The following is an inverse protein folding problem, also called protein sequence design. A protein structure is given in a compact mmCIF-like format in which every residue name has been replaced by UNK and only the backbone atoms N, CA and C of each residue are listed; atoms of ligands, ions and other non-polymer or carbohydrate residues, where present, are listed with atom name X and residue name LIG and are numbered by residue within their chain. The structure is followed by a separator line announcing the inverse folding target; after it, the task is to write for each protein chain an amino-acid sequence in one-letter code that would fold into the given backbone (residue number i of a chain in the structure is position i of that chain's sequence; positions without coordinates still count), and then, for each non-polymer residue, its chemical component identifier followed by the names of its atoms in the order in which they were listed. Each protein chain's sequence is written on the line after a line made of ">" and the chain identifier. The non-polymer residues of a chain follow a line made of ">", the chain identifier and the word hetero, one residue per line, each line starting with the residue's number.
data_IF_800716142412
#
_entry.id   IF_800716142412
#
_cell.length_a   1.000
_cell.length_b   1.000
_cell.length_c   1.000
_cell.angle_alpha   90.00
_cell.angle_beta   90.00
_cell.angle_gamma   90.00
#
_symmetry.space_group_name_H-M   'P 1'
#
loop_
_entity.id
_entity.type
_entity.pdbx_description
1 polymer ?
#
# COMPACT_ATOMS: atom_id res chain seq x y z
N UNK A 1 -15.38 45.78 18.64
CA UNK A 1 -15.32 44.76 19.35
C UNK A 1 -16.02 44.47 20.66
N UNK A 2 -16.42 42.86 20.55
CA UNK A 2 -17.13 42.44 21.55
C UNK A 2 -16.38 41.65 22.20
N UNK A 3 -15.82 41.98 23.27
CA UNK A 3 -14.83 41.49 24.40
C UNK A 3 -15.95 40.60 25.39
N UNK A 4 -15.50 39.02 25.70
CA UNK A 4 -16.21 38.25 26.72
C UNK A 4 -17.19 38.81 26.90
N UNK A 5 -18.17 37.60 25.98
CA UNK A 5 -19.65 37.58 26.29
C UNK A 5 -19.61 35.73 27.13
N UNK A 6 -19.39 35.93 28.72
CA UNK A 6 -19.60 35.02 29.75
C UNK A 6 -21.29 34.27 29.72
N UNK A 7 -22.06 34.72 28.33
CA UNK A 7 -23.21 34.16 28.67
C UNK A 7 -24.00 33.86 27.13
N UNK A 8 -24.78 33.08 27.51
CA UNK A 8 -25.41 32.35 26.09
C UNK A 8 -26.35 33.81 25.49
N UNK A 9 -26.50 34.68 24.75
CA UNK A 9 -27.24 36.21 24.12
C UNK A 9 -28.60 35.10 24.05
N UNK A 10 -28.64 33.94 23.69
CA UNK A 10 -30.70 33.56 23.93
C UNK A 10 -30.99 33.30 25.05
N UNK A 11 -30.55 32.59 25.50
CA UNK A 11 -30.77 32.16 26.61
C UNK A 11 -30.19 32.08 28.18
N UNK A 12 -30.07 33.17 28.31
CA UNK A 12 -28.98 34.11 29.59
C UNK A 12 -28.10 32.82 30.70
N UNK A 13 -27.63 31.72 30.02
CA UNK A 13 -27.04 30.82 30.52
C UNK A 13 -25.56 30.72 30.50
N UNK A 14 -24.85 30.93 31.68
CA UNK A 14 -23.28 30.88 32.10
C UNK A 14 -22.95 30.13 31.33
N UNK A 15 -21.55 30.72 30.36
CA UNK A 15 -20.87 29.75 29.85
C UNK A 15 -19.75 29.69 30.45
N UNK A 16 -19.54 28.48 31.34
CA UNK A 16 -18.41 28.17 32.00
C UNK A 16 -17.72 27.27 30.81
N UNK A 17 -16.33 27.79 30.74
CA UNK A 17 -15.32 27.15 30.07
C UNK A 17 -15.25 25.90 31.15
N UNK A 18 -15.87 24.30 30.38
CA UNK A 18 -15.12 23.11 31.31
C UNK A 18 -14.17 23.06 30.96
N UNK A 19 -13.11 23.10 31.71
CA UNK A 19 -11.64 23.07 32.04
C UNK A 19 -11.28 20.92 31.44
N UNK A 20 -11.05 21.00 30.47
CA UNK A 20 -10.95 19.24 29.97
C UNK A 20 -10.35 18.40 31.38
N UNK A 21 -11.61 17.82 31.84
CA UNK A 21 -10.75 16.86 33.22
C UNK A 21 -10.05 15.94 32.54
N UNK A 22 -8.46 15.64 33.56
CA UNK A 22 -8.16 14.89 32.83
C UNK A 22 -8.45 13.44 32.80
N UNK A 23 -8.34 12.90 30.96
CA UNK A 23 -8.85 11.21 31.13
C UNK A 23 -7.77 10.96 31.72
N UNK A 24 -8.32 9.95 32.62
CA UNK A 24 -7.15 8.76 33.26
C UNK A 24 -6.74 7.71 31.77
N UNK A 25 -5.98 8.10 31.45
CA UNK A 25 -5.69 7.19 30.12
C UNK A 25 -4.77 6.30 30.94
N UNK A 26 -5.47 4.75 30.98
CA UNK A 26 -4.82 3.22 31.25
C UNK A 26 -3.59 3.26 31.29
N UNK A 27 -2.79 4.19 30.14
CA UNK A 27 -1.65 3.92 29.59
C UNK A 27 -0.52 5.07 29.64
N UNK A 28 0.70 4.44 30.74
CA UNK A 28 1.71 5.58 30.89
C UNK A 28 2.19 5.93 29.21
N UNK A 29 2.28 7.56 29.33
CA UNK A 29 2.70 8.05 28.35
C UNK A 29 4.14 7.77 28.08
N UNK A 30 4.26 6.84 26.98
CA UNK A 30 5.25 6.57 26.46
C UNK A 30 6.50 7.42 26.41
N UNK A 31 7.31 7.34 26.61
CA UNK A 31 8.55 8.71 26.27
C UNK A 31 8.63 8.65 24.80
N UNK A 32 8.17 10.04 24.15
CA UNK A 32 8.84 9.95 22.61
C UNK A 32 10.09 10.07 22.95
N UNK A 33 11.08 8.67 22.42
CA UNK A 33 12.02 8.85 21.78
C UNK A 33 12.61 9.22 20.35
N UNK A 34 13.38 10.56 20.87
CA UNK A 34 14.04 11.15 19.93
C UNK A 34 14.01 10.27 18.76
N UNK A 35 13.53 10.74 16.92
CA UNK A 35 14.21 9.38 16.07
C UNK A 35 15.92 9.18 16.16
N UNK A 36 16.14 7.92 16.21
CA UNK A 36 17.61 7.54 16.38
C UNK A 36 17.90 7.85 15.39
N UNK A 37 18.91 8.29 15.57
CA UNK A 37 20.00 9.26 14.51
C UNK A 37 20.71 7.66 13.63
N UNK A 38 20.08 7.49 12.00
CA UNK A 38 19.96 6.33 11.07
C UNK A 38 21.87 5.91 11.78
N UNK A 39 21.44 3.84 12.21
CA UNK A 39 23.08 3.88 12.32
C UNK A 39 23.48 3.36 11.44
N UNK A 40 24.83 3.50 11.10
CA UNK A 40 25.83 3.54 10.00
C UNK A 40 25.20 2.04 9.39
N UNK A 41 24.44 1.37 9.26
CA UNK A 41 24.05 -0.36 8.57
C UNK A 41 22.84 -0.29 8.52
N UNK A 42 21.79 0.54 8.67
CA UNK A 42 20.70 0.58 7.63
C UNK A 42 20.63 0.56 5.96
N UNK A 43 20.19 -0.71 5.75
CA UNK A 43 20.25 -1.06 4.46
C UNK A 43 19.33 -0.57 3.58
N UNK A 44 18.02 0.28 3.94
CA UNK A 44 17.93 0.78 3.03
C UNK A 44 17.19 2.38 3.87
N UNK A 45 16.34 3.01 3.49
CA UNK A 45 16.23 4.58 3.51
C UNK A 45 14.26 4.32 3.61
N UNK A 46 14.13 4.56 4.53
CA UNK A 46 12.50 4.64 4.84
C UNK A 46 11.94 6.46 4.61
N UNK A 47 11.50 7.19 3.82
CA UNK A 47 11.37 8.42 4.03
C UNK A 47 10.38 8.82 4.49
N UNK A 48 10.34 9.42 6.00
CA UNK A 48 9.60 9.79 6.69
C UNK A 48 8.68 10.55 6.22
N UNK A 49 9.40 11.79 5.61
CA UNK A 49 8.82 12.88 5.10
C UNK A 49 8.22 13.09 3.97
N UNK A 50 8.59 11.45 2.94
CA UNK A 50 7.55 11.95 2.17
C UNK A 50 8.07 12.56 0.76
N UNK A 51 9.41 12.52 0.65
CA UNK A 51 10.22 13.25 -0.46
C UNK A 51 11.48 13.14 -0.65
N UNK A 52 11.55 13.18 -1.73
CA UNK A 52 13.10 12.51 -1.83
C UNK A 52 13.34 12.63 -3.22
N UNK A 53 14.46 12.19 -3.70
CA UNK A 53 15.21 12.55 -5.16
C UNK A 53 15.68 11.33 -5.25
N UNK A 54 15.72 10.98 -6.97
CA UNK A 54 16.35 9.95 -7.68
C UNK A 54 17.16 10.49 -9.23
N UNK A 55 17.40 9.59 -9.73
CA UNK A 55 18.31 9.96 -11.08
C UNK A 55 17.79 10.77 -11.74
N UNK A 56 18.01 11.97 -11.90
CA UNK A 56 17.07 13.03 -12.92
C UNK A 56 15.36 12.92 -12.46
N UNK A 57 15.12 12.74 -11.28
CA UNK A 57 13.66 12.47 -10.64
C UNK A 57 13.99 13.42 -9.47
N UNK A 58 12.67 14.32 -9.55
CA UNK A 58 12.21 14.38 -7.39
C UNK A 58 10.94 13.81 -7.03
N UNK A 59 10.84 13.47 -6.50
CA UNK A 59 9.62 13.04 -5.98
C UNK A 59 8.71 13.11 -4.03
N UNK A 60 7.41 13.90 -4.36
CA UNK A 60 6.86 14.11 -2.65
C UNK A 60 5.81 13.17 -2.82
N UNK A 61 5.13 12.76 -1.77
CA UNK A 61 3.96 12.57 -1.02
C UNK A 61 3.27 13.60 -0.73
N UNK A 62 1.99 13.75 -1.22
CA UNK A 62 1.01 14.82 -0.49
C UNK A 62 -0.12 14.03 -0.11
N UNK A 63 -0.67 14.39 0.84
CA UNK A 63 -1.88 14.58 1.91
C UNK A 63 -1.84 12.72 2.06
N UNK A 64 -0.59 12.63 2.71
CA UNK A 64 0.19 11.76 3.65
C UNK A 64 -1.58 11.24 4.53
N UNK A 65 -1.74 9.83 4.48
CA UNK A 65 -2.37 8.87 5.82
C UNK A 65 -3.33 8.31 4.83
N UNK A 66 -4.96 8.83 4.40
CA UNK A 66 -5.93 7.94 3.48
C UNK A 66 -6.08 7.98 2.35
N UNK A 67 -5.61 9.48 1.92
CA UNK A 67 -5.63 10.13 0.56
C UNK A 67 -4.40 10.85 0.19
N UNK A 68 -3.31 9.97 0.20
CA UNK A 68 -2.30 10.20 -0.36
C UNK A 68 -1.85 10.18 -1.88
N UNK A 69 -1.07 11.28 -2.78
CA UNK A 69 -0.69 11.86 -3.90
C UNK A 69 0.76 11.24 -4.46
N UNK A 70 1.17 10.26 -4.86
CA UNK A 70 2.68 10.91 -5.27
C UNK A 70 3.45 11.51 -6.52
N UNK A 71 3.67 12.71 -6.10
CA UNK A 71 4.22 13.29 -6.91
C UNK A 71 5.60 13.78 -7.76
N UNK A 72 5.73 13.20 -8.92
CA UNK A 72 7.14 12.93 -9.66
C UNK A 72 7.00 13.85 -10.50
N UNK A 73 8.06 14.43 -10.27
CA UNK A 73 8.92 16.13 -11.34
C UNK A 73 10.32 15.04 -12.03
N UNK A 74 9.77 14.80 -13.58
CA UNK A 74 11.23 13.95 -14.00
C UNK A 74 11.65 14.92 -14.81
N UNK A 75 12.91 14.99 -15.21
CA UNK A 75 13.94 15.80 -15.78
C UNK A 75 13.31 14.89 -17.65
N UNK A 76 14.10 15.97 -17.99
CA UNK A 76 14.09 15.39 -19.78
C UNK A 76 14.64 14.13 -20.27
N UNK A 77 13.81 13.47 -20.55
CA UNK A 77 14.40 11.91 -21.15
C UNK A 77 14.08 10.96 -20.19
N UNK A 78 13.94 11.16 -18.73
CA UNK A 78 13.59 10.85 -17.45
C UNK A 78 12.65 9.58 -17.75
N UNK A 79 12.44 8.41 -17.35
CA UNK A 79 11.51 7.40 -16.77
C UNK A 79 10.95 6.80 -16.15
N UNK A 80 9.77 7.35 -15.50
CA UNK A 80 9.13 6.49 -14.05
C UNK A 80 8.50 4.86 -14.71
N UNK A 81 8.30 4.25 -14.12
CA UNK A 81 7.65 3.07 -14.40
C UNK A 81 6.21 2.74 -13.16
N UNK A 82 5.17 2.48 -13.27
CA UNK A 82 4.16 2.75 -12.28
C UNK A 82 2.59 1.46 -12.65
N UNK A 83 2.33 1.42 -11.59
CA UNK A 83 1.08 0.44 -11.72
C UNK A 83 0.31 0.85 -12.95
N UNK A 84 -0.47 -0.55 -13.78
CA UNK A 84 -1.59 0.30 -14.86
C UNK A 84 -2.52 0.95 -14.37
N UNK A 85 -2.92 1.89 -14.08
CA UNK A 85 -4.16 2.55 -13.57
C UNK A 85 -3.70 3.37 -12.36
N UNK A 86 -2.90 3.47 -12.12
CA UNK A 86 -2.36 4.51 -10.51
C UNK A 86 -2.06 5.78 -11.33
N UNK A 87 -1.91 6.36 -12.41
CA UNK A 87 -1.66 7.14 -13.09
C UNK A 87 -3.08 8.43 -13.15
N UNK A 88 -2.94 9.61 -12.25
CA UNK A 88 -4.03 10.34 -11.49
C UNK A 88 -3.77 11.70 -12.87
N UNK A 89 -2.55 12.12 -13.33
CA UNK A 89 -2.70 13.33 -13.91
C UNK A 89 -0.84 13.40 -14.66
N UNK A 90 -0.70 13.87 -15.57
CA UNK A 90 0.82 14.35 -16.07
C UNK A 90 0.60 15.21 -17.26
N UNK A 91 2.35 15.75 -16.95
CA UNK A 91 2.59 16.88 -18.30
C UNK A 91 1.94 16.65 -19.48
N UNK A 92 1.73 17.33 -20.42
CA UNK A 92 1.49 17.17 -22.03
C UNK A 92 2.71 16.11 -22.54
N UNK A 93 3.38 16.55 -22.06
CA UNK A 93 5.31 16.41 -23.06
C UNK A 93 5.03 14.58 -22.36
N UNK A 94 4.74 14.24 -21.24
CA UNK A 94 5.16 13.12 -20.55
C UNK A 94 4.21 11.89 -21.34
N UNK A 95 5.27 10.91 -22.41
CA UNK A 95 4.88 9.72 -22.89
C UNK A 95 4.23 8.57 -22.06
N UNK A 96 3.40 8.09 -22.18
CA UNK A 96 2.57 7.03 -22.11
C UNK A 96 3.03 5.86 -22.78
N UNK A 97 3.81 4.63 -21.60
CA UNK A 97 3.98 3.53 -22.79
C UNK A 97 3.50 2.47 -22.64
N UNK A 98 2.22 1.80 -22.59
CA UNK A 98 1.34 0.89 -21.57
C UNK A 98 1.67 -0.84 -22.61
N UNK A 99 2.12 -1.41 -22.02
CA UNK A 99 2.61 -2.56 -22.77
C UNK A 99 1.25 -3.82 -22.71
N UNK A 100 0.09 -3.13 -22.46
CA UNK A 100 -1.23 -3.09 -21.96
C UNK A 100 -1.88 -3.78 -23.98
N UNK A 101 -1.26 -4.84 -24.59
CA UNK A 101 -1.95 -5.56 -25.40
C UNK A 101 -2.45 -6.96 -25.32
N UNK A 102 -4.14 -6.75 -24.82
CA UNK A 102 -4.68 -7.53 -24.31
C UNK A 102 -5.76 -7.54 -23.07
N UNK A 103 -6.07 -6.42 -22.54
CA UNK A 103 -6.70 -6.38 -21.14
C UNK A 103 -6.26 -7.21 -20.30
N UNK A 104 -7.08 -7.34 -19.46
CA UNK A 104 -6.55 -7.61 -17.65
C UNK A 104 -6.31 -8.70 -17.41
N UNK A 105 -6.72 -9.49 -18.32
CA UNK A 105 -6.93 -11.16 -19.09
C UNK A 105 -5.50 -11.48 -19.69
N UNK A 106 -5.24 -10.50 -20.22
CA UNK A 106 -3.78 -10.66 -21.42
C UNK A 106 -2.68 -10.35 -20.64
N UNK A 107 -2.25 -9.48 -19.61
CA UNK A 107 -1.56 -8.95 -18.37
C UNK A 107 -1.38 -10.17 -17.67
N UNK A 108 -2.76 -10.75 -16.81
CA UNK A 108 -2.11 -12.25 -16.06
C UNK A 108 -1.55 -13.34 -17.13
N UNK A 109 -1.83 -13.65 -18.15
CA UNK A 109 -1.45 -14.69 -18.46
C UNK A 109 -0.33 -14.23 -18.76
N UNK A 110 0.96 -12.97 -19.44
CA UNK A 110 1.88 -12.74 -19.09
C UNK A 110 2.76 -12.51 -18.11
N UNK A 111 2.26 -11.70 -16.98
CA UNK A 111 2.99 -12.45 -15.60
C UNK A 111 3.07 -13.39 -15.66
N UNK A 112 2.31 -14.59 -16.26
CA UNK A 112 2.74 -15.75 -15.77
C UNK A 112 3.61 -16.73 -16.57
N UNK A 113 4.10 -15.58 -17.94
CA UNK A 113 4.88 -16.23 -18.98
C UNK A 113 6.46 -15.14 -18.35
N UNK A 114 6.62 -14.32 -17.37
CA UNK A 114 7.35 -13.44 -16.87
C UNK A 114 7.86 -11.98 -17.34
N UNK A 115 6.86 -11.67 -18.13
CA UNK A 115 6.91 -10.26 -18.62
C UNK A 115 6.24 -9.54 -17.76
N UNK A 116 6.70 -8.71 -17.40
CA UNK A 116 6.20 -7.36 -16.50
C UNK A 116 5.02 -6.63 -16.97
N UNK A 117 4.01 -7.25 -17.26
CA UNK A 117 2.91 -6.54 -17.66
C UNK A 117 1.92 -6.08 -16.69
N UNK A 118 2.58 -5.93 -15.59
CA UNK A 118 1.57 -4.56 -14.68
C UNK A 118 1.98 -3.23 -15.00
N UNK A 119 3.28 -3.19 -15.63
CA UNK A 119 3.50 -1.79 -15.03
C UNK A 119 3.91 -0.58 -16.51
N UNK A 120 3.58 0.15 -16.47
CA UNK A 120 3.45 1.14 -17.87
C UNK A 120 4.38 2.36 -17.28
N UNK A 121 5.09 2.78 -18.68
CA UNK A 121 6.26 3.60 -18.57
C UNK A 121 5.62 4.79 -18.86
N UNK A 122 6.18 5.99 -17.93
CA UNK A 122 6.53 7.45 -17.72
C UNK A 122 7.59 8.23 -18.34
N UNK A 123 7.72 8.84 -19.57
CA UNK A 123 8.89 9.48 -19.91
C UNK A 123 8.82 10.75 -20.47
N UNK A 124 9.09 11.60 -19.47
CA UNK A 124 9.19 12.96 -20.15
C UNK A 124 9.89 13.72 -21.74
N UNK A 125 9.42 14.33 -22.31
CA UNK A 125 9.67 14.17 -23.98
C UNK A 125 10.23 15.67 -24.17
N UNK A 126 11.65 15.83 -24.17
CA UNK A 126 11.69 17.37 -24.87
C UNK A 126 12.11 18.17 -23.80
N UNK A 127 11.83 18.13 -22.64
CA UNK A 127 11.92 18.53 -21.37
C UNK A 127 10.95 18.13 -20.06
N UNK A 128 11.53 18.90 -18.89
CA UNK A 128 11.09 18.48 -17.64
C UNK A 128 9.44 18.45 -17.80
N UNK A 129 8.96 16.94 -16.89
CA UNK A 129 7.50 16.54 -16.88
C UNK A 129 7.15 16.23 -15.75
N UNK A 130 5.81 16.82 -15.58
CA UNK A 130 5.86 15.86 -13.97
C UNK A 130 4.45 14.77 -14.56
N UNK A 131 4.76 13.87 -13.25
CA UNK A 131 3.19 12.65 -13.07
C UNK A 131 2.84 12.55 -11.62
N UNK A 132 1.35 11.94 -11.41
CA UNK A 132 0.93 12.14 -10.46
C UNK A 132 0.60 10.62 -10.12
N UNK A 133 0.62 9.88 -9.31
CA UNK A 133 0.22 8.30 -8.40
C UNK A 133 -0.79 8.31 -7.41
N UNK A 134 -1.68 7.70 -7.44
CA UNK A 134 -2.39 7.10 -6.42
C UNK A 134 -3.15 5.49 -6.45
N UNK A 135 -2.66 5.60 -5.20
CA UNK A 135 -3.86 4.13 -4.62
C UNK A 135 -4.97 4.02 -5.22
N UNK A 136 -5.32 2.94 -5.85
CA UNK A 136 -6.68 2.29 -6.54
C UNK A 136 -7.65 2.36 -5.61
N UNK A 137 -7.22 2.80 -4.03
CA UNK A 137 -8.68 2.47 -2.48
C UNK A 137 -7.91 3.53 -2.32
N UNK A 138 -8.66 4.26 -1.06
CA UNK A 138 -8.36 5.50 -0.42
C UNK A 138 -7.25 4.50 0.72
N UNK A 139 -6.35 5.35 0.57
CA UNK A 139 -5.16 5.04 1.45
C UNK A 139 -3.96 5.51 1.42
N UNK A 140 -2.48 5.69 1.91
CA UNK A 140 -1.62 5.67 2.18
C UNK A 140 -0.17 5.82 1.04
N UNK A 141 1.13 6.16 1.23
CA UNK A 141 1.85 5.92 -0.11
C UNK A 141 3.16 5.97 0.90
N UNK A 142 4.06 5.17 0.96
CA UNK A 142 5.27 5.07 1.14
C UNK A 142 6.47 4.83 0.17
N UNK A 143 7.45 5.79 0.23
CA UNK A 143 8.48 5.89 -0.47
C UNK A 143 10.09 4.99 0.12
N UNK A 144 10.38 3.75 -0.55
CA UNK A 144 11.40 3.23 0.09
C UNK A 144 12.62 3.58 -1.22
N UNK A 145 13.69 3.95 -0.29
CA UNK A 145 15.04 4.31 -1.29
C UNK A 145 15.81 2.98 -1.07
N UNK A 146 15.67 2.19 -2.11
CA UNK A 146 16.45 0.85 -2.50
C UNK A 146 18.05 0.86 -2.81
N UNK A 147 18.12 0.22 -2.21
CA UNK A 147 20.54 0.41 -1.98
C UNK A 147 20.67 -0.99 -2.37
N UNK A 148 20.00 -1.56 -3.45
CA UNK A 148 20.78 -3.00 -4.17
C UNK A 148 19.99 -4.11 -2.93
N UNK A 149 19.10 -4.07 -2.63
CA UNK A 149 18.04 -4.83 -1.38
C UNK A 149 17.23 -5.79 -2.49
N UNK A 150 16.22 -6.11 -1.85
CA UNK A 150 15.33 -7.03 -2.53
C UNK A 150 13.83 -6.69 -1.57
N UNK A 151 13.12 -6.57 -2.00
CA UNK A 151 11.97 -6.23 -1.21
C UNK A 151 10.53 -7.38 -1.58
N UNK A 152 9.63 -7.82 -1.10
CA UNK A 152 8.42 -8.61 -1.44
C UNK A 152 7.50 -7.60 -1.31
N UNK A 153 6.69 -7.31 -2.17
CA UNK A 153 5.54 -6.45 -2.50
C UNK A 153 4.21 -7.13 -3.07
N UNK A 154 3.21 -6.90 -2.13
CA UNK A 154 2.25 -7.37 -2.38
C UNK A 154 1.74 -6.75 -3.46
N UNK A 155 1.25 -7.36 -4.72
CA UNK A 155 0.91 -7.14 -5.90
C UNK A 155 0.09 -5.70 -6.08
N UNK A 156 -1.13 -5.60 -5.46
CA UNK A 156 -1.82 -4.40 -5.34
C UNK A 156 -1.29 -3.38 -4.64
N UNK A 157 -0.04 -3.29 -3.46
CA UNK A 157 0.66 -2.45 -2.75
C UNK A 157 1.69 -1.86 -3.86
N UNK A 158 2.19 -2.27 -5.06
CA UNK A 158 3.11 -1.52 -6.13
C UNK A 158 2.46 -0.90 -6.43
N UNK A 159 2.96 0.54 -6.23
CA UNK A 159 2.41 1.40 -7.02
C UNK A 159 3.19 2.38 -8.19
N UNK A 160 4.68 2.67 -7.86
CA UNK A 160 5.64 2.74 -8.84
C UNK A 160 6.94 2.62 -8.59
N UNK A 161 8.03 2.91 -9.12
CA UNK A 161 9.33 2.12 -9.05
C UNK A 161 10.21 2.98 -10.60
N UNK A 162 11.32 3.56 -10.08
CA UNK A 162 12.82 3.55 -10.93
C UNK A 162 12.89 2.45 -11.70
N UNK A 163 12.85 2.44 -13.18
CA UNK A 163 12.98 2.00 -13.84
C UNK A 163 14.24 1.46 -14.09
N UNK A 164 15.23 0.85 -13.16
CA UNK A 164 16.66 0.27 -12.38
C UNK A 164 15.97 -0.82 -11.48
N UNK A 165 14.75 -0.57 -11.20
CA UNK A 165 14.52 -1.78 -10.21
C UNK A 165 14.08 -3.15 -11.24
N UNK A 166 14.56 -4.13 -10.85
CA UNK A 166 13.79 -5.53 -11.34
C UNK A 166 12.59 -5.76 -10.70
N UNK A 167 11.71 -6.04 -11.22
CA UNK A 167 10.17 -6.38 -10.98
C UNK A 167 9.94 -7.98 -11.18
N UNK A 168 9.93 -9.12 -10.29
CA UNK A 168 9.88 -10.80 -10.89
C UNK A 168 8.31 -10.75 -10.44
N UNK A 169 7.64 -11.66 -11.00
CA UNK A 169 6.63 -12.41 -10.93
C UNK A 169 6.66 -13.58 -10.55
N UNK A 170 7.88 -14.09 -11.32
CA UNK A 170 8.19 -15.90 -11.06
C UNK A 170 8.33 -16.45 -9.24
N UNK A 171 8.64 -15.41 -8.96
CA UNK A 171 9.08 -16.01 -7.69
C UNK A 171 8.39 -17.46 -7.01
N UNK A 172 8.76 -18.41 -6.93
CA UNK A 172 8.01 -20.08 -6.73
C UNK A 172 6.58 -19.91 -5.36
N UNK A 173 6.31 -20.58 -6.18
CA UNK A 173 4.55 -20.65 -5.25
C UNK A 173 4.08 -19.60 -4.77
N UNK A 174 4.31 -18.21 -5.28
CA UNK A 174 3.36 -16.80 -4.81
C UNK A 174 1.89 -17.13 -4.98
N UNK A 175 1.81 -17.68 -6.27
CA UNK A 175 -0.15 -17.73 -6.68
C UNK A 175 -0.63 -19.02 -5.11
N UNK A 176 -0.27 -19.45 -5.09
CA UNK A 176 -1.05 -20.52 -3.64
C UNK A 176 -1.21 -18.75 -2.35
N UNK A 177 -0.82 -18.06 -2.40
CA UNK A 177 -0.29 -17.91 -0.65
C UNK A 177 -1.84 -16.58 -0.57
N UNK A 178 -2.44 -16.03 -1.49
CA UNK A 178 -3.64 -15.38 -1.35
C UNK A 178 -4.68 -15.77 -1.59
N UNK A 179 -4.82 -17.16 -1.99
CA UNK A 179 -6.49 -17.78 -1.58
C UNK A 179 -7.65 -17.32 -2.52
N UNK A 180 -7.45 -17.38 -4.21
CA UNK A 180 -8.41 -17.13 -4.91
C UNK A 180 -8.83 -16.16 -5.69
N UNK A 181 -7.99 -14.90 -4.45
CA UNK A 181 -8.67 -13.12 -5.35
C UNK A 181 -7.58 -12.68 -5.92
N UNK A 182 -6.59 -13.61 -7.16
CA UNK A 182 -5.74 -13.06 -7.98
C UNK A 182 -4.36 -12.43 -7.39
N UNK A 183 -4.24 -12.16 -6.05
CA UNK A 183 -3.25 -11.16 -5.24
C UNK A 183 -1.94 -12.10 -5.54
N UNK A 184 -0.86 -11.71 -5.63
CA UNK A 184 0.45 -12.39 -5.55
C UNK A 184 1.64 -11.28 -4.73
N UNK A 185 2.54 -12.40 -4.97
CA UNK A 185 4.04 -11.61 -4.27
C UNK A 185 4.73 -11.05 -5.61
N UNK A 186 5.52 -9.69 -5.18
CA UNK A 186 6.19 -9.19 -6.52
C UNK A 186 7.53 -9.03 -5.77
N UNK A 187 8.57 -9.80 -6.49
CA UNK A 187 9.96 -9.76 -5.84
C UNK A 187 10.52 -8.74 -6.48
N UNK A 188 10.95 -7.34 -6.13
CA UNK A 188 11.51 -5.75 -6.23
C UNK A 188 13.08 -5.97 -5.49
N UNK A 189 13.97 -6.06 -7.13
CA UNK A 189 15.15 -5.82 -6.29
C UNK A 189 15.24 -4.54 -6.71
N UNK A 190 17.00 -3.98 -6.80
CA UNK A 190 17.74 -3.06 -7.22
C UNK A 190 18.12 -2.05 -6.25
N UNK A 191 18.55 -0.77 -7.21
CA UNK A 191 18.66 0.41 -6.54
C UNK A 191 17.60 1.04 -7.49
N UNK A 192 17.13 2.40 -6.19
CA UNK A 192 16.03 3.39 -6.77
C UNK A 192 14.82 3.40 -5.73
N UNK A 193 14.28 4.83 -6.28
CA UNK A 193 12.78 4.65 -5.55
C UNK A 193 12.07 3.46 -5.37
N UNK A 194 11.31 3.05 -4.74
CA UNK A 194 10.28 2.44 -5.13
C UNK A 194 8.89 2.85 -4.05
N UNK A 195 7.92 2.96 -5.22
CA UNK A 195 6.83 3.32 -4.30
C UNK A 195 5.49 2.33 -3.85
N UNK A 196 5.17 2.34 -2.75
CA UNK A 196 4.44 0.78 -2.25
C UNK A 196 3.22 2.14 -1.78
N UNK A 197 2.00 1.37 -2.19
CA UNK A 197 0.39 1.59 -1.31
C UNK A 197 0.13 0.74 -0.53
N UNK A 198 -1.25 1.41 0.08
CA UNK A 198 -2.32 0.69 0.83
C UNK A 198 -3.40 1.07 1.31
N UNK A 199 -4.20 0.37 1.25
CA UNK A 199 -5.54 0.60 1.98
C UNK A 199 -5.50 0.98 3.37
N UNK A 200 -6.39 2.01 3.39
CA UNK A 200 -6.08 3.00 4.86
C UNK A 200 -4.55 3.33 5.28
N UNK A 201 -4.12 3.30 6.33
CA UNK A 201 -2.54 3.84 6.83
C UNK A 201 -1.60 2.47 7.01
N UNK A 202 -0.62 2.99 6.25
CA UNK A 202 0.43 2.70 6.12
C UNK A 202 1.03 1.82 8.09
N UNK A 203 1.48 1.30 8.30
CA UNK A 203 2.29 0.76 9.69
C UNK A 203 3.06 0.29 9.62
N UNK A 204 4.53 0.40 10.17
CA UNK A 204 5.84 -0.23 9.77
C UNK A 204 6.22 -0.73 11.19
N UNK A 205 6.56 -2.59 10.88
CA UNK A 205 6.74 -3.12 12.22
C UNK A 205 8.36 -3.47 11.45
N UNK A 206 9.05 -3.53 12.82
CA UNK A 206 10.73 -3.51 12.94
C UNK A 206 10.40 -5.00 13.61
N UNK A 207 11.29 -5.98 13.14
CA UNK A 207 10.96 -7.48 13.58
C UNK A 207 13.06 -7.46 14.52
N UNK A 208 13.03 -7.66 15.77
CA UNK A 208 14.01 -8.02 16.34
C UNK A 208 14.97 -9.65 15.72
N UNK A 209 15.59 -9.47 16.22
CA UNK A 209 16.23 -10.74 15.94
C UNK A 209 15.82 -12.04 16.77
N UNK A 210 15.50 -13.02 16.35
CA UNK A 210 14.50 -14.47 17.02
C UNK A 210 13.11 -14.00 17.14
N UNK A 211 12.63 -12.63 16.89
CA UNK A 211 11.41 -12.48 17.57
C UNK A 211 10.56 -12.62 16.17
N UNK A 212 9.25 -13.07 16.86
CA UNK A 212 8.04 -13.97 15.94
C UNK A 212 7.24 -13.21 15.96
N UNK A 213 6.28 -12.95 14.77
CA UNK A 213 4.85 -12.02 14.51
C UNK A 213 4.13 -12.54 13.23
N UNK A 214 2.90 -12.90 13.99
CA UNK A 214 2.14 -13.23 13.07
C UNK A 214 0.84 -12.12 12.54
N UNK A 215 0.61 -11.92 11.12
CA UNK A 215 0.17 -10.83 10.39
C UNK A 215 -0.91 -11.47 9.32
N UNK A 216 -2.14 -11.15 9.18
CA UNK A 216 -3.27 -11.50 8.37
C UNK A 216 -2.18 -11.24 6.95
N UNK A 217 -2.66 -12.23 5.79
CA UNK A 217 -2.20 -11.92 4.40
C UNK A 217 -3.01 -10.56 4.00
N UNK A 218 -4.04 -10.48 4.38
CA UNK A 218 -4.28 -9.30 3.31
C UNK A 218 -4.35 -8.23 3.92
N UNK A 219 -3.73 -8.23 5.10
CA UNK A 219 -2.55 -6.94 5.57
C UNK A 219 -1.47 -6.77 5.21
N UNK A 220 -0.96 -7.18 4.58
CA UNK A 220 0.65 -7.40 4.28
C UNK A 220 0.82 -6.09 3.11
N UNK A 221 1.95 -5.49 3.09
CA UNK A 221 1.98 -4.42 2.14
C UNK A 221 3.54 -4.77 1.34
N UNK A 222 4.67 -4.81 2.14
CA UNK A 222 6.19 -5.34 1.81
C UNK A 222 6.69 -5.47 2.83
N UNK A 223 7.94 -6.53 2.31
CA UNK A 223 8.86 -6.82 3.78
C UNK A 223 10.08 -7.17 3.05
N UNK A 224 10.59 -6.84 3.61
CA UNK A 224 12.42 -7.31 3.22
C UNK A 224 12.39 -8.60 2.39
N UNK A 225 13.11 -9.14 1.19
CA UNK A 225 13.40 -10.32 0.72
C UNK A 225 14.12 -11.25 1.72
N UNK A 226 15.15 -10.56 3.04
CA UNK A 226 15.52 -11.32 3.38
C UNK A 226 14.75 -12.52 4.70
N UNK A 227 14.15 -11.86 5.04
CA UNK A 227 12.75 -12.48 6.16
C UNK A 227 12.53 -13.67 5.54
N UNK A 228 12.33 -14.67 6.84
CA UNK A 228 12.01 -15.80 6.47
C UNK A 228 10.81 -15.86 6.96
N UNK A 229 10.05 -16.36 6.32
CA UNK A 229 8.49 -16.38 6.63
C UNK A 229 7.59 -18.05 5.87
N UNK A 230 6.86 -18.19 7.32
CA UNK A 230 5.82 -19.31 6.78
C UNK A 230 4.67 -18.88 6.45
N UNK A 231 3.77 -19.09 5.32
CA UNK A 231 2.33 -18.60 4.93
C UNK A 231 1.67 -20.46 5.78
N UNK A 232 0.60 -20.24 6.93
CA UNK A 232 -0.46 -20.95 7.48
C UNK A 232 -1.88 -20.81 7.36
N UNK A 233 -2.79 -21.42 7.50
CA UNK A 233 -3.93 -21.02 8.29
C UNK A 233 -4.44 -20.32 9.31
N UNK A 234 -5.07 -19.43 9.62
CA UNK A 234 -5.09 -18.99 10.44
C UNK A 234 -5.36 -19.74 12.28
N UNK A 235 -5.93 -20.49 11.89
CA UNK A 235 -6.52 -21.40 13.19
C UNK A 235 -6.16 -22.70 13.31
N UNK A 236 -5.35 -23.33 14.60
CA UNK A 236 -5.11 -24.49 14.76
C UNK A 236 -5.97 -25.20 15.25
N UNK A 237 -7.31 -24.73 15.92
CA UNK A 237 -7.64 -25.25 17.21
C UNK A 237 -9.39 -24.09 16.86
N UNK A 238 -10.50 -24.85 16.79
CA UNK A 238 -11.78 -24.39 17.05
C UNK A 238 -12.37 -23.20 17.32
N UNK A 239 -11.59 -22.29 18.38
CA UNK A 239 -11.89 -21.08 18.70
C UNK A 239 -12.44 -19.59 17.85
N UNK A 240 -11.99 -19.62 16.61
CA UNK A 240 -12.08 -18.44 15.54
C UNK A 240 -13.29 -19.14 14.22
N UNK A 241 -14.08 -19.70 14.37
CA UNK A 241 -14.99 -19.96 13.32
C UNK A 241 -16.12 -18.67 13.36
N UNK A 242 -15.69 -17.59 13.71
CA UNK A 242 -16.83 -16.23 13.79
C UNK A 242 -15.72 -15.13 12.79
N UNK A 243 -14.83 -15.66 12.99
CA UNK A 243 -13.73 -14.75 11.72
C UNK A 243 -14.04 -15.16 10.36
N UNK A 244 -14.39 -16.54 9.92
CA UNK A 244 -13.97 -17.62 8.83
C UNK A 244 -15.62 -17.44 7.90
N UNK A 245 -15.60 -16.53 7.38
CA UNK A 245 -16.16 -16.76 6.34
C UNK A 245 -15.28 -16.61 4.82
N UNK A 246 -14.43 -16.74 5.19
CA UNK A 246 -13.22 -16.95 3.90
C UNK A 246 -11.70 -17.62 5.46
N UNK A 247 -11.37 -18.62 4.52
CA UNK A 247 -9.92 -19.24 5.40
C UNK A 247 -8.66 -18.07 5.09
N UNK A 248 -8.95 -17.44 6.70
CA UNK A 248 -7.79 -16.22 6.72
C UNK A 248 -6.72 -17.20 6.32
N UNK A 249 -5.59 -16.41 6.10
CA UNK A 249 -4.12 -16.91 5.62
C UNK A 249 -3.50 -16.12 6.73
N UNK A 250 -2.45 -16.41 7.38
CA UNK A 250 -1.57 -15.52 7.89
C UNK A 250 0.19 -16.07 7.55
N UNK A 251 0.85 -15.05 7.93
CA UNK A 251 1.90 -15.22 7.53
C UNK A 251 2.88 -14.55 8.88
N UNK A 252 3.71 -15.83 9.44
CA UNK A 252 4.44 -15.52 10.32
C UNK A 252 5.89 -15.45 10.06
N UNK A 253 6.20 -14.48 10.52
CA UNK A 253 7.53 -13.80 9.81
C UNK A 253 8.69 -14.02 11.28
N UNK A 254 9.96 -14.43 11.03
CA UNK A 254 10.88 -14.53 11.91
C UNK A 254 12.09 -13.41 11.40
N UNK A 255 12.44 -12.12 12.11
CA UNK A 255 13.54 -11.00 12.23
C UNK A 255 14.52 -11.71 12.43
N UNK A 256 15.03 -10.92 12.35
CA UNK A 256 15.28 -9.41 12.16
C UNK A 256 14.95 -8.94 10.47
N UNK A 257 14.44 -7.75 10.75
CA UNK A 257 13.90 -7.29 9.04
C UNK A 257 12.14 -6.17 9.75
N UNK A 258 12.25 -5.92 8.58
CA UNK A 258 11.24 -4.89 8.69
C UNK A 258 10.22 -5.37 7.58
N UNK A 259 8.45 -4.86 8.10
CA UNK A 259 7.50 -5.52 7.15
C UNK A 259 6.65 -4.49 7.45
N UNK A 260 6.00 -3.82 6.55
CA UNK A 260 5.01 -2.49 5.81
C UNK A 260 3.70 -3.70 5.80
N UNK A 261 2.82 -3.11 6.61
CA UNK A 261 1.88 -3.41 6.55
C UNK A 261 0.65 -2.90 6.80
N UNK A 262 -0.69 -2.76 5.65
CA UNK A 262 -2.08 -2.07 5.68
C UNK A 262 -2.75 -1.96 6.94
N UNK A 263 -3.49 -0.68 7.68
CA UNK A 263 -4.87 -0.89 8.60
C UNK A 263 -5.82 -1.72 7.80
N UNK A 264 -6.34 -1.56 6.70
CA UNK A 264 -7.63 -2.11 6.24
C UNK A 264 -7.41 -3.14 5.20
N UNK A 265 -8.19 -3.97 5.34
CA UNK A 265 -8.35 -5.14 4.07
C UNK A 265 -9.52 -5.11 3.01
N UNK A 266 -9.03 -5.19 1.93
CA UNK A 266 -9.71 -4.76 0.70
C UNK A 266 -11.05 -5.66 0.94
N UNK A 267 -10.44 -7.02 1.03
CA UNK A 267 -11.51 -8.10 1.16
C UNK A 267 -12.70 -7.97 1.66
N UNK A 268 -12.01 -7.63 2.66
CA UNK A 268 -12.90 -7.79 3.83
C UNK A 268 -13.93 -6.89 3.59
N UNK A 269 -13.62 -5.65 3.11
CA UNK A 269 -14.01 -4.22 2.81
C UNK A 269 -15.19 -4.80 1.81
N UNK A 270 -14.14 -5.29 0.85
CA UNK A 270 -15.49 -5.76 -0.33
C UNK A 270 -16.69 -6.21 -0.13
N UNK A 271 -16.61 -7.32 1.05
CA UNK A 271 -17.48 -8.39 1.97
C UNK A 271 -18.57 -7.77 2.24
N UNK A 272 -18.07 -6.27 3.09
CA UNK A 272 -19.42 -5.19 3.85
C UNK A 272 -20.02 -4.91 2.82
N UNK A 273 -19.78 -4.56 1.32
CA UNK A 273 -19.87 -3.70 0.46
C UNK A 273 -21.10 -4.82 -0.42
N UNK A 274 -20.89 -6.03 -0.27
CA UNK A 274 -21.53 -7.32 -1.30
C UNK A 274 -23.01 -7.21 -1.07
N UNK A 275 -23.66 -6.78 0.26
CA UNK A 275 -25.05 -7.08 0.53
C UNK A 275 -26.09 -5.97 -0.25
N UNK A 276 -24.92 -5.24 -0.96
CA UNK A 276 -25.71 -3.57 -0.99
C UNK A 276 -25.88 -3.69 -2.64
N UNK A 277 -25.44 -4.80 -3.00
CA UNK A 277 -25.18 -4.57 -4.44
C UNK A 277 -26.46 -5.64 -4.93
N UNK A 278 -26.84 -5.68 -6.36
CA UNK A 278 -28.03 -6.70 -6.71
C UNK A 278 -27.24 -7.86 -7.05
N UNK A 279 -27.86 -8.95 -6.13
CA UNK A 279 -27.77 -10.22 -6.72
C UNK A 279 -28.03 -10.31 -8.12
N UNK A 280 -26.64 -11.02 -9.19
CA UNK A 280 -26.94 -10.97 -10.75
C UNK A 280 -27.83 -12.07 -10.31
N UNK A 281 -29.22 -12.39 -10.19
CA UNK A 281 -29.96 -13.52 -10.19
C UNK A 281 -29.90 -14.24 -11.48
N UNK A 282 -30.16 -15.61 -11.11
CA UNK A 282 -29.44 -16.55 -12.03
C UNK A 282 -30.51 -16.79 -12.81
N UNK A 283 -30.45 -16.28 -14.65
CA UNK A 283 -31.29 -16.19 -15.71
C UNK A 283 -32.43 -17.87 -15.36
N UNK A 284 -33.57 -17.38 -15.13
CA UNK A 284 -34.79 -18.15 -15.21
C UNK A 284 -34.74 -18.07 -16.72
N UNK A 285 -34.42 -19.69 -17.42
CA UNK A 285 -34.81 -20.27 -18.68
C UNK A 285 -36.09 -19.68 -19.18
N UNK A 286 -36.48 -18.82 -19.60
CA UNK A 286 -37.86 -19.00 -20.47
C UNK A 286 -37.70 -20.88 -20.96
N UNK A 287 -38.79 -21.06 -20.54
CA UNK A 287 -39.25 -22.85 -21.19
C UNK A 287 -40.07 -22.37 -22.16
N UNK A 288 -39.48 -22.09 -23.44
CA UNK A 288 -40.84 -22.40 -24.52
C UNK A 288 -41.84 -23.35 -25.17
N UNK A 289 -42.47 -23.65 -23.87
CA UNK A 289 -43.55 -24.76 -24.68
C UNK A 289 -43.76 -24.86 -25.37
N UNK A 290 -44.24 -26.04 -26.71
CA UNK A 290 -44.96 -25.87 -27.19
C UNK A 290 -45.96 -26.35 -27.61
#
# INVERSE_FOLDING_TARGET
>A
MIENAKFCGACGLVLQAQQPTPQNNPFPPQPIQPPSSPGANEAFHFDVDGRGQGRGYTWAIEYQGAFALAVVQLQAEQTIAAEAGAMVSMSANVDLQSELKGGVFGALKRAVGGESAFVSKFTARGGPGEVTFAPGAPGDVAGIEMRSQTFMVQSSSYLAGDTSLEVDTKFGGAKSFFGGEGLFVLNVSGSGLLLVSSFGAIHRRTLRPGEQYVIDTGHLVAWEGHLQYNIRKAAKSGYLRSFLSGEGMVAEFTGPGEVLLQTRNLAAFAGLLKPFFPSQGGGSGISFGN
#
